data_IF_878108419000
#
_entry.id   IF_878108419000
#
_cell.length_a   1.000
_cell.length_b   1.000
_cell.length_c   1.000
_cell.angle_alpha   90.00
_cell.angle_beta   90.00
_cell.angle_gamma   90.00
#
_symmetry.space_group_name_H-M   'P 1'
#
loop_
_entity.id
_entity.type
_entity.pdbx_description
1 polymer ?
#
# COMPACT_ATOMS: atom_id res chain seq x y z
N UNK A 1 -13.44 0.65 16.07
CA UNK A 1 -12.32 -0.25 15.85
C UNK A 1 -12.85 -1.77 16.11
N UNK A 2 -13.53 -2.07 17.83
CA UNK A 2 -13.93 -3.02 17.98
C UNK A 2 -14.67 -3.90 17.09
N UNK A 3 -15.91 -3.42 16.20
CA UNK A 3 -17.03 -3.62 15.55
C UNK A 3 -16.52 -4.66 14.38
N UNK A 4 -15.06 -3.55 13.99
CA UNK A 4 -14.26 -3.95 12.33
C UNK A 4 -13.74 -5.17 12.67
N UNK A 5 -13.22 -5.34 13.92
CA UNK A 5 -12.58 -6.50 14.10
C UNK A 5 -13.27 -7.74 14.32
N UNK A 6 -14.52 -7.43 14.92
CA UNK A 6 -15.51 -8.67 15.09
C UNK A 6 -16.01 -9.07 14.06
N UNK A 7 -16.21 -8.17 13.09
CA UNK A 7 -16.78 -8.40 11.98
C UNK A 7 -15.88 -9.35 10.75
N UNK A 8 -13.93 -9.28 11.12
CA UNK A 8 -13.28 -9.62 10.00
C UNK A 8 -13.34 -8.44 8.89
N UNK A 9 -13.60 -7.34 9.19
CA UNK A 9 -13.21 -6.72 8.32
C UNK A 9 -11.87 -5.93 8.50
N UNK A 10 -11.73 -5.69 9.17
CA UNK A 10 -10.36 -5.44 10.10
C UNK A 10 -9.21 -6.58 10.50
N UNK A 11 -8.43 -7.26 9.56
CA UNK A 11 -7.75 -8.36 9.89
C UNK A 11 -6.78 -8.14 10.68
N UNK A 12 -6.22 -6.56 10.64
CA UNK A 12 -4.75 -6.58 11.62
C UNK A 12 -4.04 -5.16 10.90
N UNK A 13 -3.19 -4.45 11.65
CA UNK A 13 -2.55 -3.68 11.55
C UNK A 13 -1.01 -4.13 10.76
N UNK A 14 -0.08 -3.22 10.31
CA UNK A 14 1.30 -3.59 10.15
C UNK A 14 2.26 -2.29 9.71
N UNK A 15 3.47 -2.67 10.28
CA UNK A 15 4.50 -1.62 10.55
C UNK A 15 4.93 -1.58 8.72
N UNK A 16 5.42 -0.48 8.08
CA UNK A 16 6.24 -0.71 7.40
C UNK A 16 7.15 0.47 6.71
N UNK A 17 8.37 0.21 6.21
CA UNK A 17 9.23 1.25 6.26
C UNK A 17 9.21 1.97 4.89
N UNK A 18 9.70 3.61 5.06
CA UNK A 18 9.98 3.75 4.02
C UNK A 18 10.94 3.70 2.94
N UNK A 19 11.23 3.39 1.55
CA UNK A 19 11.56 2.73 1.03
C UNK A 19 13.12 3.36 1.11
N UNK A 20 12.85 4.87 0.61
CA UNK A 20 14.31 5.27 0.40
C UNK A 20 15.11 5.58 1.54
N UNK A 21 14.67 5.27 2.82
CA UNK A 21 15.19 4.82 4.00
C UNK A 21 16.63 3.74 3.90
N UNK A 22 16.17 2.68 3.16
CA UNK A 22 16.87 0.89 2.86
C UNK A 22 17.60 1.82 1.48
N UNK A 23 17.62 2.51 0.86
CA UNK A 23 18.28 2.56 -0.61
C UNK A 23 17.49 2.07 -1.65
N UNK A 24 16.19 2.20 -1.42
CA UNK A 24 15.40 1.69 -2.16
C UNK A 24 13.99 1.96 -3.12
N UNK A 25 14.04 2.56 -4.10
CA UNK A 25 12.48 3.11 -4.89
C UNK A 25 11.49 1.81 -4.62
N UNK A 26 10.31 2.57 -4.84
CA UNK A 26 9.33 1.67 -5.09
C UNK A 26 8.56 1.65 -6.44
N UNK A 27 7.30 0.93 -7.11
CA UNK A 27 6.52 1.11 -7.81
C UNK A 27 5.58 0.74 -7.87
N UNK A 28 4.06 1.30 -8.21
CA UNK A 28 3.09 0.00 -8.40
C UNK A 28 2.69 0.07 -9.51
N UNK A 29 1.72 -0.99 -9.99
CA UNK A 29 1.46 -2.44 -11.44
C UNK A 29 0.15 -2.74 -10.56
N UNK A 30 -0.61 -2.76 -11.96
CA UNK A 30 -1.96 -3.75 -12.35
C UNK A 30 -1.83 -4.12 -13.11
N UNK A 31 -1.85 -5.56 -13.09
CA UNK A 31 -2.01 -6.85 -14.62
C UNK A 31 -3.17 -7.05 -14.03
N UNK A 32 -3.77 -7.60 -15.39
CA UNK A 32 -4.51 -8.97 -15.54
C UNK A 32 -3.72 -10.11 -15.29
N UNK A 33 -4.30 -11.01 -14.92
CA UNK A 33 -4.25 -12.61 -14.72
C UNK A 33 -5.04 -13.39 -15.66
N UNK A 34 -4.25 -14.39 -16.40
CA UNK A 34 -4.74 -14.99 -17.94
C UNK A 34 -5.94 -15.89 -17.19
N UNK A 35 -6.00 -16.75 -16.52
CA UNK A 35 -6.97 -17.40 -15.69
C UNK A 35 -7.38 -16.96 -14.18
N UNK A 36 -8.71 -16.58 -14.23
CA UNK A 36 -9.21 -16.14 -13.14
C UNK A 36 -9.36 -17.38 -11.93
N UNK A 37 -9.45 -18.95 -12.23
CA UNK A 37 -9.40 -19.55 -11.37
C UNK A 37 -7.55 -19.94 -10.80
N UNK A 38 -7.01 -19.39 -11.42
CA UNK A 38 -5.57 -19.37 -11.06
C UNK A 38 -5.16 -18.59 -9.57
N UNK A 39 -6.11 -17.38 -9.53
CA UNK A 39 -5.73 -16.60 -9.23
C UNK A 39 -5.32 -16.76 -7.79
N UNK A 40 -5.64 -17.51 -6.77
CA UNK A 40 -5.24 -17.72 -5.23
C UNK A 40 -3.77 -18.24 -5.34
N UNK A 41 -3.70 -19.28 -6.23
CA UNK A 41 -1.95 -19.86 -6.36
C UNK A 41 -1.20 -18.38 -7.29
N UNK A 42 -1.82 -17.72 -7.92
CA UNK A 42 -0.85 -16.51 -8.52
C UNK A 42 -0.56 -14.90 -7.41
N UNK A 43 -1.59 -15.31 -6.96
CA UNK A 43 -1.36 -14.64 -5.26
C UNK A 43 0.15 -14.92 -4.00
N UNK A 44 0.04 -16.04 -4.31
CA UNK A 44 1.09 -17.15 -3.26
C UNK A 44 1.81 -16.90 -3.59
N UNK A 45 2.20 -16.81 -5.26
CA UNK A 45 3.59 -17.01 -6.00
C UNK A 45 4.26 -15.38 -5.79
N UNK A 46 3.04 -14.76 -6.05
CA UNK A 46 3.53 -13.20 -6.32
C UNK A 46 4.49 -12.82 -4.74
N UNK A 47 3.77 -12.87 -3.64
CA UNK A 47 3.78 -12.51 -2.30
C UNK A 47 5.38 -13.21 -2.01
N UNK A 48 6.24 -14.20 -2.60
CA UNK A 48 7.37 -14.74 -2.87
C UNK A 48 8.11 -14.12 -3.51
N UNK A 49 7.74 -13.53 -4.31
CA UNK A 49 8.91 -11.93 -4.71
C UNK A 49 9.28 -10.92 -4.44
N UNK A 50 10.71 -11.54 -3.87
CA UNK A 50 11.21 -10.43 -3.34
C UNK A 50 10.99 -8.53 -3.56
N UNK A 51 10.84 -7.93 -2.70
CA UNK A 51 10.35 -6.39 -2.49
C UNK A 51 9.14 -6.34 -2.66
N UNK A 52 8.09 -7.42 -2.85
CA UNK A 52 6.52 -7.16 -3.13
C UNK A 52 5.89 -6.61 -1.93
N UNK A 53 5.27 -5.88 -1.23
CA UNK A 53 4.84 -5.01 -0.40
C UNK A 53 3.70 -5.56 0.20
N UNK A 54 2.78 -4.89 -1.20
CA UNK A 54 0.80 -4.89 -0.88
C UNK A 54 1.01 -5.66 -1.93
N UNK A 55 -0.36 -6.61 -2.22
CA UNK A 55 -1.24 -6.59 -2.94
C UNK A 55 -2.50 -6.51 -3.01
N UNK A 56 -3.45 -5.85 -3.68
CA UNK A 56 -4.50 -5.81 -4.12
C UNK A 56 -5.18 -6.06 -4.30
N UNK A 57 -6.68 -7.49 -4.02
CA UNK A 57 -6.94 -8.34 -4.86
C UNK A 57 -8.20 -8.34 -4.52
N UNK A 58 -8.76 -8.12 -6.39
CA UNK A 58 -10.01 -7.87 -6.76
C UNK A 58 -10.98 -8.50 -7.13
N UNK A 59 -12.08 -8.44 -7.34
CA UNK A 59 -13.32 -10.13 -7.78
C UNK A 59 -13.28 -10.16 -9.58
N UNK A 60 -12.23 -9.33 -9.61
CA UNK A 60 -11.84 -8.73 -11.40
C UNK A 60 -10.50 -10.07 -11.92
N UNK A 61 -10.17 -9.79 -13.14
CA UNK A 61 -8.84 -10.54 -13.25
C UNK A 61 -7.50 -9.75 -12.62
N UNK A 62 -8.21 -8.81 -12.43
CA UNK A 62 -6.84 -7.67 -12.02
C UNK A 62 -6.30 -7.85 -10.07
N UNK A 63 -4.81 -7.68 -10.58
CA UNK A 63 -4.16 -7.68 -8.77
C UNK A 63 -3.18 -6.48 -9.26
N UNK A 64 -3.17 -5.59 -8.56
CA UNK A 64 -2.68 -4.50 -8.03
C UNK A 64 -1.14 -4.97 -7.21
N UNK A 65 -0.13 -4.52 -7.43
CA UNK A 65 1.31 -4.95 -6.82
C UNK A 65 1.91 -3.75 -6.42
N UNK A 66 2.36 -3.37 -4.93
CA UNK A 66 3.64 -2.55 -5.07
C UNK A 66 4.59 -3.15 -4.72
N UNK A 67 5.52 -2.74 -5.37
CA UNK A 67 7.21 -3.14 -5.11
C UNK A 67 8.04 -2.43 -4.88
N UNK A 68 9.17 -3.09 -4.35
CA UNK A 68 10.17 -2.11 -3.70
C UNK A 68 11.25 -2.82 -4.86
N UNK A 69 12.12 -1.95 -5.40
CA UNK A 69 13.01 -2.35 -5.93
C UNK A 69 15.02 -1.16 -5.70
N UNK A 70 15.75 -2.23 -6.31
CA UNK A 70 17.03 -0.87 -6.03
C UNK A 70 17.15 -0.31 -7.16
N UNK A 71 17.45 -0.72 -8.26
CA UNK A 71 17.95 0.02 -9.59
C UNK A 71 16.65 -0.48 -10.61
N UNK A 72 16.65 -0.11 -12.21
CA UNK A 72 16.14 -0.51 -13.07
C UNK A 72 16.23 -1.98 -13.57
N UNK A 73 17.40 -2.70 -13.32
CA UNK A 73 17.69 -4.02 -13.69
C UNK A 73 17.13 -4.83 -12.72
N UNK A 74 16.88 -4.66 -11.40
CA UNK A 74 16.24 -5.48 -10.53
C UNK A 74 14.49 -5.11 -10.45
N UNK A 75 14.52 -3.80 -11.03
CA UNK A 75 13.04 -3.81 -11.19
C UNK A 75 12.60 -4.55 -12.35
N UNK A 76 13.08 -4.74 -13.69
CA UNK A 76 12.56 -5.14 -14.53
C UNK A 76 12.90 -7.12 -14.92
N UNK A 77 13.77 -7.09 -14.06
CA UNK A 77 13.83 -8.61 -13.73
C UNK A 77 12.61 -8.99 -12.51
N UNK A 78 12.17 -8.36 -11.87
CA UNK A 78 10.76 -8.65 -10.95
C UNK A 78 9.34 -8.54 -11.31
N UNK A 79 9.28 -7.41 -13.09
CA UNK A 79 8.25 -7.58 -12.98
C UNK A 79 8.19 -8.47 -14.55
N UNK A 80 9.45 -8.86 -14.87
CA UNK A 80 9.03 -10.27 -15.84
C UNK A 80 9.23 -11.23 -14.95
N UNK A 81 9.38 -11.67 -13.85
CA UNK A 81 8.87 -12.73 -12.74
C UNK A 81 7.64 -12.56 -12.54
N UNK A 82 7.09 -11.32 -12.01
CA UNK A 82 5.43 -10.78 -12.21
C UNK A 82 5.11 -11.24 -13.34
N UNK A 83 4.92 -11.46 -14.31
CA UNK A 83 4.16 -11.25 -15.25
C UNK A 83 3.96 -12.76 -15.68
N UNK A 84 5.22 -13.62 -15.53
CA UNK A 84 5.42 -15.13 -15.81
C UNK A 84 4.74 -16.07 -14.92
N UNK A 85 4.46 -15.01 -13.66
CA UNK A 85 3.71 -15.67 -12.99
C UNK A 85 1.98 -15.28 -12.90
N UNK A 86 1.21 -14.57 -13.21
CA UNK A 86 0.44 -13.93 -14.18
C UNK A 86 -0.26 -14.33 -15.23
N UNK A 87 0.52 -14.91 -16.37
CA UNK A 87 0.51 -15.23 -17.16
C UNK A 87 -0.21 -14.42 -18.08
N UNK A 88 0.03 -12.86 -18.15
CA UNK A 88 -0.10 -12.19 -18.54
C UNK A 88 0.89 -10.82 -18.86
N UNK A 89 0.83 -10.36 -20.32
CA UNK A 89 2.04 -8.55 -20.36
C UNK A 89 1.00 -7.96 -20.33
N UNK A 90 -0.13 -7.54 -19.67
CA UNK A 90 -1.11 -6.38 -20.03
C UNK A 90 -0.67 -6.05 -18.51
N UNK A 91 0.31 -4.55 -18.49
CA UNK A 91 0.59 -4.26 -17.30
C UNK A 91 0.38 -2.39 -17.20
N UNK A 92 -0.17 -2.40 -16.44
CA UNK A 92 0.04 -0.45 -15.90
C UNK A 92 0.82 -0.58 -14.87
N UNK A 93 1.95 0.72 -15.30
CA UNK A 93 2.69 1.01 -14.22
C UNK A 93 2.88 2.02 -13.69
N UNK A 94 3.27 2.69 -12.41
CA UNK A 94 3.15 3.85 -12.32
C UNK A 94 4.46 3.84 -10.79
N UNK A 95 5.10 5.26 -11.01
CA UNK A 95 6.15 5.53 -9.80
C UNK A 95 5.52 5.18 -8.39
N UNK A 96 6.11 4.79 -7.56
CA UNK A 96 5.38 4.96 -6.39
C UNK A 96 5.58 6.14 -5.15
N UNK A 97 4.62 6.89 -4.89
CA UNK A 97 4.56 8.06 -4.34
C UNK A 97 5.16 8.52 -2.88
N UNK A 98 6.34 7.17 -2.16
CA UNK A 98 6.36 7.46 -1.06
C UNK A 98 7.38 9.35 -1.14
N UNK A 99 6.79 9.39 0.60
CA UNK A 99 7.61 10.90 0.43
C UNK A 99 8.83 10.79 0.87
N UNK A 100 9.87 11.88 0.36
CA UNK A 100 11.00 11.85 0.72
C UNK A 100 11.33 11.76 2.60
N UNK A 101 12.45 11.13 2.82
CA UNK A 101 12.78 11.08 4.37
C UNK A 101 14.46 10.70 4.50
N UNK A 102 14.89 12.62 5.39
CA UNK A 102 16.32 12.53 4.96
C UNK A 102 16.65 11.98 6.78
N UNK A 103 16.27 11.58 7.42
CA UNK A 103 16.39 10.90 8.75
C UNK A 103 16.70 10.23 8.67
N UNK A 104 18.15 9.94 9.56
CA UNK A 104 19.12 8.70 9.58
C UNK A 104 18.78 8.06 10.81
N UNK A 105 18.12 6.70 10.76
CA UNK A 105 17.73 5.97 11.57
C UNK A 105 18.63 5.42 12.73
N UNK A 106 18.62 5.33 13.71
CA UNK A 106 20.11 5.23 14.84
C UNK A 106 19.41 3.87 14.88
N UNK A 107 20.75 2.98 15.68
CA UNK A 107 20.16 1.46 15.97
C UNK A 107 18.88 1.51 17.08
N UNK A 108 18.64 1.94 18.04
CA UNK A 108 17.46 2.45 18.93
C UNK A 108 16.07 2.67 18.10
N UNK A 109 16.63 3.21 16.85
CA UNK A 109 14.90 3.39 15.60
C UNK A 109 14.59 2.02 15.09
N UNK A 110 15.80 1.66 15.01
CA UNK A 110 15.40 -0.05 14.28
C UNK A 110 15.01 -1.21 15.38
N UNK A 111 15.67 -0.73 16.22
CA UNK A 111 15.01 -1.93 17.78
C UNK A 111 13.71 -1.34 18.05
N UNK A 112 12.99 -0.64 18.15
CA UNK A 112 12.02 0.19 18.14
C UNK A 112 11.01 -0.59 17.16
N UNK A 113 11.60 -0.36 15.70
CA UNK A 113 10.82 -0.55 14.91
C UNK A 113 10.38 -2.27 14.52
N UNK A 114 11.27 -3.11 15.33
CA UNK A 114 11.64 -4.38 15.30
C UNK A 114 10.23 -5.04 16.23
N UNK A 115 10.20 -4.37 17.54
CA UNK A 115 9.56 -4.49 18.55
C UNK A 115 8.16 -4.14 18.08
N UNK A 116 7.80 -3.01 17.27
CA UNK A 116 6.45 -2.72 16.94
C UNK A 116 5.81 -3.52 15.51
N UNK A 117 7.04 -4.21 14.92
CA UNK A 117 6.72 -4.22 13.77
C UNK A 117 5.70 -6.14 13.84
N UNK A 118 5.43 -6.84 14.74
CA UNK A 118 4.69 -7.96 15.17
C UNK A 118 3.30 -7.48 15.34
N UNK A 119 3.16 -6.38 16.24
CA UNK A 119 1.89 -5.40 16.46
C UNK A 119 2.05 -4.10 16.67
N UNK A 120 1.74 -3.27 15.59
CA UNK A 120 1.70 -2.05 15.71
C UNK A 120 1.27 -1.22 16.67
N UNK A 121 0.20 -1.79 17.25
CA UNK A 121 -1.03 -1.48 18.38
C UNK A 121 -0.50 -1.87 19.85
N UNK A 122 0.59 -2.00 20.06
CA UNK A 122 1.25 -2.27 21.40
C UNK A 122 1.62 -1.31 21.90
N UNK A 123 1.71 -1.24 23.24
CA UNK A 123 1.82 0.27 24.37
C UNK A 123 2.90 0.55 23.84
N UNK A 124 3.62 1.85 24.38
CA UNK A 124 5.17 2.24 24.70
C UNK A 124 5.77 1.77 25.34
N UNK A 125 5.47 0.95 26.49
CA UNK A 125 5.50 0.58 27.63
C UNK A 125 6.25 -0.78 27.42
N UNK A 126 5.62 -1.84 26.36
CA UNK A 126 6.08 -3.59 26.34
C UNK A 126 6.65 -2.98 24.86
N UNK A 127 6.91 -1.86 24.19
CA UNK A 127 8.14 -1.83 23.38
C UNK A 127 9.67 -1.44 23.83
N UNK A 128 9.12 -0.80 24.82
CA UNK A 128 10.34 -0.31 25.58
C UNK A 128 10.87 -0.95 26.63
N UNK A 129 10.44 -1.80 27.25
CA UNK A 129 10.85 -3.35 27.67
C UNK A 129 11.64 -4.05 26.79
N UNK A 130 11.51 -4.55 25.37
CA UNK A 130 11.88 -5.37 24.43
C UNK A 130 12.78 -4.92 23.58
N UNK A 131 12.79 -3.31 23.47
CA UNK A 131 13.82 -2.39 23.12
C UNK A 131 14.99 -1.97 23.99
N UNK A 132 14.78 -2.45 25.35
CA UNK A 132 15.31 -2.09 26.60
C UNK A 132 15.81 -0.48 26.93
N UNK A 133 15.20 0.34 26.47
CA UNK A 133 14.58 1.93 26.35
C UNK A 133 13.68 2.31 27.13
N UNK A 134 13.60 3.57 27.69
CA UNK A 134 12.77 4.14 28.55
C UNK A 134 11.68 4.19 27.73
N UNK A 135 10.06 4.55 27.90
CA UNK A 135 8.58 4.38 27.52
C UNK A 135 8.91 6.19 26.76
N UNK A 136 9.98 6.74 27.77
CA UNK A 136 10.03 8.21 26.55
C UNK A 136 10.55 7.97 25.73
N UNK A 137 10.99 7.84 25.65
CA UNK A 137 11.81 7.10 24.41
C UNK A 137 11.62 6.78 23.15
N UNK A 138 10.98 6.04 23.34
CA UNK A 138 9.95 5.06 22.26
C UNK A 138 8.90 6.23 22.07
N UNK A 139 8.02 6.46 22.85
CA UNK A 139 7.28 7.44 22.37
C UNK A 139 7.99 9.03 21.81
N UNK A 140 8.96 9.37 21.94
CA UNK A 140 9.55 10.72 21.08
C UNK A 140 9.82 10.31 19.74
N UNK A 141 10.61 8.57 19.88
CA UNK A 141 11.40 8.01 18.58
C UNK A 141 10.44 7.92 17.62
N UNK A 142 9.17 7.09 17.75
CA UNK A 142 8.16 6.77 17.48
C UNK A 142 7.51 8.46 16.57
N UNK A 143 7.31 9.35 17.54
CA UNK A 143 6.77 10.72 16.66
C UNK A 143 8.04 11.03 16.09
N UNK A 144 9.12 10.90 16.04
CA UNK A 144 10.11 11.60 14.77
C UNK A 144 10.33 10.92 13.83
N UNK A 145 10.32 9.48 13.69
CA UNK A 145 9.87 8.64 12.97
C UNK A 145 8.69 8.58 12.01
N UNK A 146 7.30 9.30 12.40
CA UNK A 146 6.77 9.42 11.57
C UNK A 146 6.36 10.75 11.28
N UNK A 147 7.00 11.39 11.65
CA UNK A 147 7.02 12.89 11.29
C UNK A 147 7.76 13.24 9.93
N UNK A 148 8.99 12.42 9.95
CA UNK A 148 10.20 12.45 9.07
C UNK A 148 9.33 11.02 8.03
N UNK A 149 8.68 10.46 7.91
CA UNK A 149 7.87 9.53 6.89
C UNK A 149 8.53 8.45 6.95
N UNK A 150 9.18 8.01 8.12
CA UNK A 150 10.37 6.75 8.22
C UNK A 150 9.66 5.19 7.88
N UNK A 151 8.54 5.57 8.48
CA UNK A 151 7.68 4.57 9.01
C UNK A 151 5.81 4.63 8.76
N UNK A 152 5.40 4.00 8.85
CA UNK A 152 3.78 3.96 8.20
C UNK A 152 2.67 2.75 8.41
N UNK A 153 2.18 2.65 9.34
CA UNK A 153 0.96 1.88 9.95
C UNK A 153 -0.40 1.49 8.86
N UNK A 154 -0.15 0.57 8.43
CA UNK A 154 -1.34 0.72 7.30
C UNK A 154 -2.42 -0.68 7.99
N UNK A 155 -3.47 -0.42 7.68
CA UNK A 155 -4.52 -1.61 8.18
C UNK A 155 -4.40 -2.81 6.99
N UNK A 156 -4.80 -3.93 7.52
CA UNK A 156 -4.94 -5.35 6.86
C UNK A 156 -6.63 -5.44 7.07
N UNK A 157 -7.00 -5.21 5.40
CA UNK A 157 -8.70 -5.02 5.45
C UNK A 157 -9.05 -6.18 4.38
N UNK A 158 -10.41 -6.68 4.89
CA UNK A 158 -11.23 -8.15 3.72
C UNK A 158 -12.67 -6.58 3.72
N UNK A 159 -11.96 -5.87 2.20
CA UNK A 159 -13.45 -5.78 1.97
C UNK A 159 -14.76 -6.50 1.57
N UNK A 160 -14.86 -7.56 1.50
CA UNK A 160 -15.60 -8.65 1.19
C UNK A 160 -16.75 -8.21 2.75
N UNK A 161 -15.82 -7.94 3.71
CA UNK A 161 -16.79 -7.88 5.73
C UNK A 161 -17.15 -6.72 5.29
N UNK A 162 -16.86 -5.16 4.67
CA UNK A 162 -17.66 -4.30 4.64
C UNK A 162 -19.09 -4.73 4.63
N UNK A 163 -19.52 -3.44 5.10
CA UNK A 163 -21.24 -3.27 4.93
C UNK A 163 -21.78 -2.79 3.21
N UNK A 164 -20.98 -2.54 2.43
CA UNK A 164 -21.19 -2.27 1.10
C UNK A 164 -20.21 -2.50 0.30
N UNK A 165 -19.88 -2.31 -0.95
CA UNK A 165 -19.14 -2.31 -2.23
C UNK A 165 -17.63 -1.73 -2.20
N UNK A 166 -16.18 -1.64 -1.67
CA UNK A 166 -15.25 -1.23 -2.36
C UNK A 166 -14.75 -0.96 -3.56
N UNK A 167 -15.26 0.41 -4.02
CA UNK A 167 -15.03 0.64 -5.55
C UNK A 167 -13.99 1.10 -5.28
N UNK A 168 -12.69 0.73 -6.27
CA UNK A 168 -11.45 1.32 -6.74
C UNK A 168 -11.52 2.32 -8.26
N UNK A 169 -11.82 3.37 -8.00
CA UNK A 169 -11.83 4.00 -9.59
C UNK A 169 -10.42 4.39 -10.11
N UNK A 170 -9.91 3.78 -10.79
CA UNK A 170 -8.81 4.21 -11.75
C UNK A 170 -9.38 5.34 -12.68
N UNK A 171 -8.97 6.73 -12.83
CA UNK A 171 -9.34 7.54 -13.43
C UNK A 171 -7.79 7.92 -14.43
N UNK A 172 -8.40 7.79 -15.55
CA UNK A 172 -7.51 8.03 -16.63
C UNK A 172 -7.32 10.00 -17.05
N UNK A 173 -6.45 10.78 -16.61
CA UNK A 173 -6.46 11.92 -16.81
C UNK A 173 -5.14 12.44 -17.09
N UNK A 174 -4.84 12.51 -18.81
CA UNK A 174 -3.16 12.85 -19.09
C UNK A 174 -3.06 14.93 -18.51
N UNK A 175 -4.06 15.63 -18.37
CA UNK A 175 -3.34 17.01 -18.26
C UNK A 175 -3.20 17.10 -16.67
N UNK A 176 -2.42 17.58 -16.17
CA UNK A 176 -2.16 17.70 -14.99
C UNK A 176 -2.59 18.91 -14.27
N UNK A 177 -2.72 19.97 -15.02
CA UNK A 177 -3.71 20.93 -14.22
C UNK A 177 -5.16 20.14 -14.13
N UNK A 178 -5.98 19.80 -14.91
CA UNK A 178 -7.40 19.39 -15.07
C UNK A 178 -7.20 17.77 -14.19
N UNK A 179 -6.26 17.06 -14.11
CA UNK A 179 -6.00 16.28 -13.09
C UNK A 179 -6.12 16.36 -11.62
N UNK A 180 -5.33 17.41 -11.31
CA UNK A 180 -5.38 18.81 -9.96
C UNK A 180 -6.70 19.19 -9.53
N UNK A 181 -7.38 19.40 -10.73
CA UNK A 181 -8.86 20.10 -10.25
C UNK A 181 -9.85 18.98 -10.29
N UNK A 182 -9.87 18.20 -10.88
CA UNK A 182 -10.61 16.41 -10.60
C UNK A 182 -10.23 16.22 -9.52
N UNK A 183 -9.62 15.90 -9.14
CA UNK A 183 -8.68 15.45 -7.50
C UNK A 183 -9.42 15.88 -6.60
N UNK A 184 -9.62 17.40 -6.73
CA UNK A 184 -10.15 18.16 -5.42
C UNK A 184 -11.43 18.00 -5.44
N UNK A 185 -12.31 17.90 -6.68
CA UNK A 185 -13.81 17.95 -6.89
C UNK A 185 -14.12 16.29 -6.15
N UNK A 186 -13.05 15.32 -6.47
CA UNK A 186 -13.72 13.89 -6.25
C UNK A 186 -13.56 13.77 -4.49
N UNK A 187 -11.95 14.86 -4.34
CA UNK A 187 -12.36 14.52 -2.45
C UNK A 187 -13.13 15.44 -2.10
N UNK A 188 -13.81 16.00 -2.51
CA UNK A 188 -15.02 17.41 -1.73
C UNK A 188 -16.26 16.34 -2.13
N UNK A 189 -16.45 15.22 -3.00
CA UNK A 189 -17.59 14.94 -2.99
C UNK A 189 -17.65 13.45 -2.32
N UNK A 190 -16.69 12.72 -2.22
CA UNK A 190 -16.48 11.20 -1.81
C UNK A 190 -16.48 11.42 -0.47
N UNK A 191 -16.99 10.78 0.75
CA UNK A 191 -16.80 11.12 2.10
C UNK A 191 -16.60 9.52 2.49
N UNK A 192 -16.46 8.56 1.84
CA UNK A 192 -16.04 7.27 2.40
C UNK A 192 -14.91 6.89 1.82
N UNK A 193 -13.95 7.85 1.47
CA UNK A 193 -12.45 6.93 0.56
C UNK A 193 -11.79 6.40 2.15
N UNK A 194 -11.26 4.97 1.24
CA UNK A 194 -10.35 3.95 2.12
C UNK A 194 -8.76 4.08 2.13
N UNK A 195 -9.31 4.76 0.11
CA UNK A 195 -7.75 5.06 0.02
C UNK A 195 -7.73 6.36 -1.06
N UNK A 196 -6.56 6.77 -1.89
CA UNK A 196 -6.53 7.39 -2.62
C UNK A 196 -5.10 7.95 -3.34
N UNK A 197 -4.77 7.81 -4.29
CA UNK A 197 -3.10 7.71 -5.01
C UNK A 197 -3.51 9.20 -6.02
N UNK A 198 -2.76 10.12 -5.91
CA UNK A 198 -3.44 11.20 -6.84
C UNK A 198 -1.81 12.07 -7.28
N UNK A 199 -0.85 11.69 -7.03
CA UNK A 199 0.56 12.22 -7.44
C UNK A 199 1.00 11.47 -8.59
N UNK A 200 0.55 10.59 -9.08
CA UNK A 200 0.90 9.96 -10.34
C UNK A 200 0.79 10.92 -11.71
N UNK A 201 1.57 10.20 -12.96
CA UNK A 201 1.55 11.66 -14.04
C UNK A 201 0.31 10.31 -14.85
N UNK A 202 -0.26 11.27 -15.26
CA UNK A 202 -1.44 10.51 -16.34
C UNK A 202 -2.91 10.14 -15.70
N UNK A 203 -3.22 9.63 -14.32
CA UNK A 203 -4.16 8.98 -14.02
C UNK A 203 -4.83 9.54 -12.28
N UNK A 204 -5.18 8.84 -11.64
CA UNK A 204 -5.64 9.26 -10.15
C UNK A 204 -6.18 7.74 -10.04
N UNK A 205 -6.01 7.24 -8.85
CA UNK A 205 -6.85 6.48 -8.06
C UNK A 205 -7.91 6.91 -6.86
N UNK A 206 -8.86 6.42 -6.90
CA UNK A 206 -9.29 6.82 -5.53
C UNK A 206 -10.44 5.23 -5.48
N UNK A 207 -10.21 4.97 -3.88
CA UNK A 207 -11.38 3.72 -3.35
C UNK A 207 -12.16 4.02 -2.13
N UNK A 208 -13.23 4.13 -2.37
CA UNK A 208 -14.21 4.70 -1.76
C UNK A 208 -15.72 3.18 -1.20
N UNK A 209 -15.76 3.37 0.30
CA UNK A 209 -16.87 1.98 0.39
C UNK A 209 -18.25 2.41 -0.56
N UNK A 210 -18.66 2.44 -1.41
CA UNK A 210 -20.09 2.54 -1.95
C UNK A 210 -21.41 1.58 -1.14
N UNK A 211 -22.33 2.19 -1.09
CA UNK A 211 -23.63 1.26 -0.46
C UNK A 211 -23.76 0.23 -1.33
N UNK A 212 -23.95 0.06 -2.51
CA UNK A 212 -24.16 -0.72 -3.75
C UNK A 212 -23.44 -0.32 -4.79
N UNK A 213 -23.65 -1.32 -6.01
CA UNK A 213 -23.33 -1.46 -7.17
C UNK A 213 -23.96 0.22 -8.15
N UNK A 214 -24.81 0.74 -7.72
CA UNK A 214 -25.65 1.42 -8.49
C UNK A 214 -24.90 2.91 -7.98
N UNK A 215 -24.54 2.88 -6.81
CA UNK A 215 -23.53 4.70 -5.95
C UNK A 215 -22.66 4.18 -7.03
N UNK A 216 -21.86 3.37 -6.89
CA UNK A 216 -20.61 2.91 -7.63
C UNK A 216 -20.37 3.45 -9.28
N UNK A 217 -21.85 2.91 -9.88
CA UNK A 217 -21.72 3.60 -11.34
C UNK A 217 -21.72 4.97 -11.75
N UNK A 218 -23.06 5.43 -10.11
CA UNK A 218 -23.19 6.86 -10.34
C UNK A 218 -21.67 7.75 -10.12
N UNK A 219 -21.20 7.04 -9.57
CA UNK A 219 -20.03 7.89 -9.25
C UNK A 219 -19.06 7.89 -10.20
N UNK A 220 -18.76 6.86 -11.03
CA UNK A 220 -18.10 6.22 -12.32
C UNK A 220 -18.52 7.58 -13.50
N UNK A 221 -19.75 7.46 -13.73
CA UNK A 221 -20.83 7.97 -14.48
C UNK A 221 -19.87 10.10 -14.29
N UNK A 222 -20.54 10.24 -12.87
CA UNK A 222 -19.68 11.58 -12.48
C UNK A 222 -18.28 11.69 -13.18
N UNK A 223 -17.43 11.17 -12.60
CA UNK A 223 -16.33 11.22 -12.47
C UNK A 223 -15.77 11.10 -14.04
N UNK A 224 -16.15 10.45 -14.88
CA UNK A 224 -16.11 10.44 -16.42
C UNK A 224 -16.79 11.85 -16.86
N UNK A 225 -17.36 12.59 -16.07
CA UNK A 225 -18.16 14.07 -16.94
C UNK A 225 -16.85 14.86 -16.72
N UNK A 226 -16.12 14.68 -15.71
CA UNK A 226 -15.35 15.96 -14.93
C UNK A 226 -14.27 16.22 -16.50
N UNK A 227 -13.98 17.75 -16.17
CA UNK A 227 -12.76 18.00 -17.43
C UNK A 227 -11.47 17.48 -17.60
N UNK A 228 -11.33 17.46 -18.51
CA UNK A 228 -9.82 16.72 -18.89
C UNK A 228 -9.49 14.78 -18.15
N UNK A 229 -10.89 14.22 -18.21
CA UNK A 229 -11.09 12.95 -17.68
C UNK A 229 -10.98 12.27 -18.81
N UNK A 230 -10.61 11.26 -19.11
CA UNK A 230 -10.79 10.78 -20.73
C UNK A 230 -11.08 9.11 -20.52
N UNK A 231 -10.69 8.36 -19.08
CA UNK A 231 -11.34 7.25 -18.99
C UNK A 231 -11.66 6.94 -17.33
N UNK A 232 -12.32 6.10 -17.03
CA UNK A 232 -12.89 5.42 -15.59
C UNK A 232 -13.08 4.23 -15.56
N UNK A 233 -11.57 3.41 -15.21
CA UNK A 233 -12.13 2.01 -14.66
C UNK A 233 -12.30 1.80 -13.74
N UNK A 234 -13.33 0.62 -13.31
CA UNK A 234 -13.77 0.08 -11.78
C UNK A 234 -13.65 -0.91 -11.33
N UNK A 235 -12.85 -1.43 -10.28
CA UNK A 235 -12.47 -2.67 -9.74
C UNK A 235 -13.00 -2.56 -8.99
N UNK A 236 -13.65 -4.14 -8.40
CA UNK A 236 -14.24 -4.73 -6.75
C UNK A 236 -13.03 -5.02 -6.03
N UNK A 237 -12.90 -4.30 -5.19
CA UNK A 237 -11.80 -4.64 -4.09
C UNK A 237 -12.30 -5.69 -3.52
N UNK A 238 -11.61 -6.61 -2.95
CA UNK A 238 -11.73 -8.08 -2.28
C UNK A 238 -10.83 -7.61 -0.55
N UNK A 239 -9.44 -7.27 -0.73
CA UNK A 239 -8.71 -8.15 0.14
C UNK A 239 -7.71 -6.67 -0.49
N UNK A 240 -6.98 -6.32 0.96
CA UNK A 240 -5.19 -6.10 0.45
C UNK A 240 -4.54 -7.12 1.52
N UNK A 241 -3.46 -7.65 1.05
CA UNK A 241 -2.45 -8.33 1.38
C UNK A 241 -1.64 -7.33 1.63
N UNK A 242 -1.15 -7.78 3.06
CA UNK A 242 0.41 -6.42 3.25
C UNK A 242 1.48 -7.88 3.39
N UNK A 243 2.52 -7.68 2.47
CA UNK A 243 3.74 -8.56 2.66
C UNK A 243 4.93 -8.08 2.98
N UNK A 244 4.96 -8.98 4.39
CA UNK A 244 6.23 -8.35 5.29
C UNK A 244 7.22 -9.37 5.46
N UNK A 245 7.72 -10.46 4.92
CA UNK A 245 8.92 -11.56 5.26
C UNK A 245 10.17 -11.12 4.87
N UNK A 246 10.49 -9.78 3.74
CA UNK A 246 11.50 -9.15 3.15
C UNK A 246 11.70 -8.36 4.55
N UNK A 247 11.05 -7.37 4.75
CA UNK A 247 11.14 -6.32 5.71
C UNK A 247 11.61 -7.08 6.91
N UNK A 248 11.43 -7.95 7.46
CA UNK A 248 12.11 -8.43 8.40
C UNK A 248 13.38 -8.62 8.45
N UNK A 249 13.68 -9.36 7.10
CA UNK A 249 15.13 -9.77 7.22
C UNK A 249 16.31 -8.37 6.60
N UNK A 250 15.61 -7.25 6.31
CA UNK A 250 16.23 -5.91 6.06
C UNK A 250 16.12 -5.66 7.46
N UNK A 251 15.08 -5.36 8.55
CA UNK A 251 15.35 -5.11 9.80
C UNK A 251 16.65 -6.05 10.43
N UNK A 252 16.78 -6.89 10.31
CA UNK A 252 17.49 -7.48 11.11
C UNK A 252 18.97 -7.35 10.26
N UNK A 253 19.17 -7.21 9.58
CA UNK A 253 20.06 -6.73 8.47
C UNK A 253 21.08 -5.34 8.96
N UNK A 254 20.12 -4.04 9.24
CA UNK A 254 20.53 -3.10 9.85
C UNK A 254 20.58 -2.91 11.26
N UNK A 255 20.20 -3.50 12.05
CA UNK A 255 20.65 -3.96 13.15
C UNK A 255 21.70 -4.65 13.32
N UNK A 256 22.47 -5.32 12.70
CA UNK A 256 23.62 -6.18 12.23
C UNK A 256 24.98 -4.99 11.84
N UNK A 257 24.12 -4.37 11.09
CA UNK A 257 25.13 -3.00 10.24
C UNK A 257 25.29 -2.41 11.28
N UNK A 258 24.61 -2.31 12.51
CA UNK A 258 25.11 -0.99 14.31
C UNK A 258 25.13 -1.65 14.94
N UNK A 259 26.04 -2.35 14.86
CA UNK A 259 26.71 -3.14 16.21
C UNK A 259 26.78 -2.26 16.87
N UNK A 260 26.25 -2.84 18.66
CA UNK A 260 26.67 -2.07 19.96
C UNK A 260 28.05 -1.52 20.06
N UNK A 261 28.04 -0.29 20.24
CA UNK A 261 29.41 0.34 21.08
C UNK A 261 29.61 -0.07 22.23
#
# INVERSE_FOLDING_TARGET
MKRARESGFLKGWKLFLNPHLIGLESTGMQLEIDDETRKPEVISRVEQVDGVVILIDFHSKALRIILYYRDENDLERKIQRIKSICGSDKLVRWQGGFPGSDLKMKKTDWEIVKAFRQDPRRSPSEVAEEARVSTRTVKRRLTVMTENNCIFMLPEINYDKSNGIASDFLIVCPDEAKRGEANKQIRAKLDRIVFSLTDVKGFSIFAQICVNLFESEEIQKWIKGLDGVSDVRVDIMRENILVDKWLDEEIEKRLFEHPAV
#
